data_IF_351831613492
#
_entry.id   IF_351831613492
#
_cell.length_a   1.000
_cell.length_b   1.000
_cell.length_c   1.000
_cell.angle_alpha   90.00
_cell.angle_beta   90.00
_cell.angle_gamma   90.00
#
_symmetry.space_group_name_H-M   'P 1'
#
loop_
_entity.id
_entity.type
_entity.pdbx_description
1 polymer ?
#
# COMPACT_ATOMS: atom_id res chain seq x y z
N UNK A 1 -22.93 -32.55 17.92
CA UNK A 1 -22.03 -32.40 16.55
C UNK A 1 -22.93 -31.80 15.69
N UNK A 2 -23.33 -30.37 15.79
CA UNK A 2 -23.38 -29.35 14.88
C UNK A 2 -23.39 -29.71 13.75
N UNK A 3 -24.11 -29.94 12.52
CA UNK A 3 -23.69 -29.49 10.70
C UNK A 3 -23.67 -28.07 11.02
N UNK A 4 -21.98 -28.13 9.85
CA UNK A 4 -21.96 -26.33 9.88
C UNK A 4 -22.44 -26.57 8.48
N UNK A 5 -23.98 -25.65 8.60
CA UNK A 5 -24.56 -25.23 7.47
C UNK A 5 -23.60 -24.80 6.37
N UNK A 6 -23.15 -25.05 4.98
CA UNK A 6 -22.07 -24.46 4.21
C UNK A 6 -22.25 -22.64 4.09
N UNK A 7 -22.09 -21.79 4.82
CA UNK A 7 -22.31 -20.36 4.41
C UNK A 7 -21.58 -19.96 2.68
N UNK A 8 -23.28 -19.33 1.77
CA UNK A 8 -23.35 -19.15 1.32
C UNK A 8 -22.66 -17.61 0.92
N UNK A 9 -21.46 -16.88 0.51
CA UNK A 9 -21.75 -15.37 0.72
C UNK A 9 -22.73 -14.76 -0.63
N UNK A 10 -23.44 -14.16 -0.27
CA UNK A 10 -24.07 -13.23 -1.09
C UNK A 10 -22.95 -12.44 -2.03
N UNK A 11 -22.66 -12.63 -3.06
CA UNK A 11 -21.26 -12.17 -3.81
C UNK A 11 -21.90 -10.56 -4.65
N UNK A 12 -21.38 -9.73 -4.47
CA UNK A 12 -21.67 -8.50 -4.80
C UNK A 12 -21.94 -9.13 -6.63
N UNK A 13 -22.42 -8.06 -7.36
CA UNK A 13 -22.40 -7.98 -8.72
C UNK A 13 -21.28 -7.41 -9.22
N UNK A 14 -20.18 -8.53 -9.86
CA UNK A 14 -19.41 -8.75 -10.29
C UNK A 14 -19.50 -8.31 -11.91
N UNK A 15 -18.40 -7.50 -12.25
CA UNK A 15 -17.97 -7.33 -13.75
C UNK A 15 -17.37 -8.25 -14.04
N UNK A 16 -18.08 -8.54 -15.58
CA UNK A 16 -17.19 -9.79 -16.21
C UNK A 16 -15.49 -9.75 -16.50
N UNK A 17 -14.71 -9.23 -15.58
CA UNK A 17 -13.42 -8.66 -16.53
C UNK A 17 -12.74 -9.27 -14.52
N UNK A 18 -13.73 -9.49 -13.45
CA UNK A 18 -12.77 -9.61 -12.25
C UNK A 18 -13.40 -10.61 -11.42
N UNK A 19 -12.90 -10.90 -10.71
CA UNK A 19 -13.12 -12.09 -10.06
C UNK A 19 -13.08 -11.77 -8.02
N UNK A 20 -13.61 -12.61 -7.43
CA UNK A 20 -13.02 -12.69 -6.09
C UNK A 20 -11.59 -13.25 -5.12
N UNK A 21 -11.09 -12.11 -5.15
CA UNK A 21 -9.47 -12.48 -4.64
C UNK A 21 -9.45 -13.18 -3.64
N UNK A 22 -10.20 -12.34 -2.28
CA UNK A 22 -10.46 -12.61 -0.63
C UNK A 22 -12.27 -12.31 -0.81
N UNK A 23 -12.27 -12.83 0.31
CA UNK A 23 -13.20 -12.89 1.24
C UNK A 23 -13.10 -12.48 2.45
N UNK A 24 -13.51 -11.44 3.20
CA UNK A 24 -12.28 -11.08 4.76
C UNK A 24 -13.91 -11.19 5.73
N UNK A 25 -13.64 -11.74 6.69
CA UNK A 25 -14.82 -11.64 7.69
C UNK A 25 -14.43 -10.25 8.74
N UNK A 26 -15.70 -9.78 9.05
CA UNK A 26 -15.44 -8.54 9.30
C UNK A 26 -16.27 -8.62 10.81
N UNK A 27 -17.06 -9.13 10.89
CA UNK A 27 -17.94 -9.27 12.03
C UNK A 27 -19.33 -9.97 11.64
N UNK A 28 -19.83 -11.22 12.86
CA UNK A 28 -21.09 -11.82 12.47
C UNK A 28 -21.95 -11.28 13.07
N UNK A 29 -22.98 -12.07 12.63
CA UNK A 29 -24.56 -11.55 13.25
C UNK A 29 -25.25 -12.92 13.97
N UNK A 30 -25.86 -13.12 14.91
CA UNK A 30 -26.24 -14.43 15.39
C UNK A 30 -27.72 -14.30 16.27
N UNK A 31 -28.82 -14.58 15.88
CA UNK A 31 -30.67 -14.16 15.93
C UNK A 31 -30.52 -13.32 16.78
N UNK A 32 -30.38 -11.55 15.62
CA UNK A 32 -30.74 -10.58 15.90
C UNK A 32 -29.33 -9.71 16.29
N UNK A 33 -28.35 -10.29 17.13
CA UNK A 33 -27.33 -9.54 18.12
C UNK A 33 -26.20 -9.80 16.92
N UNK A 34 -25.60 -8.24 17.01
CA UNK A 34 -24.73 -8.16 15.45
C UNK A 34 -23.58 -7.73 16.19
N UNK A 35 -21.89 -7.74 15.04
CA UNK A 35 -20.75 -7.13 16.21
C UNK A 35 -20.25 -8.52 16.54
N UNK A 36 -20.79 -9.54 16.62
CA UNK A 36 -19.93 -10.66 16.86
C UNK A 36 -18.61 -11.04 16.37
N UNK A 37 -17.58 -10.93 16.94
CA UNK A 37 -15.96 -11.24 16.43
C UNK A 37 -15.80 -12.57 16.17
N UNK A 38 -16.10 -13.56 17.11
CA UNK A 38 -15.60 -14.87 17.20
C UNK A 38 -17.20 -15.62 17.26
N UNK A 39 -17.86 -16.25 16.30
CA UNK A 39 -19.16 -17.33 16.23
C UNK A 39 -18.93 -18.70 16.82
N UNK A 40 -18.15 -19.16 16.93
CA UNK A 40 -17.51 -20.69 16.97
C UNK A 40 -18.34 -21.06 18.07
N UNK A 41 -18.75 -20.49 19.18
CA UNK A 41 -18.83 -20.84 20.51
C UNK A 41 -20.47 -20.40 20.72
N UNK A 42 -21.18 -19.55 19.47
CA UNK A 42 -22.58 -19.35 19.78
C UNK A 42 -23.97 -20.69 19.19
N UNK A 43 -24.53 -21.11 19.93
CA UNK A 43 -25.69 -21.37 19.44
C UNK A 43 -26.65 -20.50 18.61
N UNK A 44 -26.73 -20.95 17.32
CA UNK A 44 -27.80 -19.94 16.49
C UNK A 44 -28.61 -20.60 15.41
N UNK A 45 -29.38 -20.60 15.29
CA UNK A 45 -30.27 -20.57 14.12
C UNK A 45 -30.52 -19.99 12.84
N UNK A 46 -29.39 -18.64 13.04
CA UNK A 46 -29.26 -18.11 11.69
C UNK A 46 -27.96 -17.27 12.23
N UNK A 47 -27.30 -17.23 11.56
CA UNK A 47 -25.66 -16.60 11.13
C UNK A 47 -25.48 -15.85 10.13
N UNK A 48 -25.62 -14.33 10.17
CA UNK A 48 -25.27 -13.29 9.02
C UNK A 48 -23.83 -13.19 8.84
N UNK A 49 -23.39 -12.99 7.96
CA UNK A 49 -21.89 -12.70 8.20
C UNK A 49 -21.74 -11.40 7.39
N UNK A 50 -20.74 -10.60 7.89
CA UNK A 50 -20.22 -9.23 7.46
C UNK A 50 -19.30 -8.86 6.94
N UNK A 51 -18.72 -9.18 5.05
CA UNK A 51 -17.76 -9.08 4.98
C UNK A 51 -17.19 -8.07 3.92
N UNK A 52 -15.84 -8.34 4.13
CA UNK A 52 -15.32 -7.47 3.00
C UNK A 52 -14.81 -7.66 1.82
N UNK A 53 -15.29 -8.05 0.33
CA UNK A 53 -14.97 -8.64 -0.84
C UNK A 53 -13.71 -7.75 -1.39
N UNK A 54 -12.56 -8.74 -1.42
CA UNK A 54 -11.56 -7.80 -2.91
C UNK A 54 -11.64 -8.38 -3.96
N UNK A 55 -11.67 -7.73 -5.11
CA UNK A 55 -12.05 -7.88 -6.49
C UNK A 55 -10.36 -7.88 -7.48
N UNK A 56 -10.21 -8.35 -8.18
CA UNK A 56 -9.04 -8.18 -9.12
C UNK A 56 -9.23 -8.73 -10.14
N UNK A 57 -8.76 -8.06 -11.11
CA UNK A 57 -8.86 -7.99 -12.95
C UNK A 57 -8.41 -9.22 -12.84
N UNK A 58 -9.11 -10.51 -13.61
CA UNK A 58 -9.01 -11.40 -13.97
C UNK A 58 -7.33 -11.38 -14.90
N UNK A 59 -7.33 -10.57 -15.83
CA UNK A 59 -6.19 -10.98 -16.46
C UNK A 59 -5.20 -10.08 -15.84
N UNK A 60 -5.29 -9.37 -15.19
CA UNK A 60 -3.89 -9.46 -14.31
C UNK A 60 -3.18 -10.51 -13.69
N UNK A 61 -4.31 -11.25 -12.77
CA UNK A 61 -4.40 -12.38 -11.78
C UNK A 61 -3.28 -13.50 -12.91
N UNK A 62 -4.03 -13.63 -14.32
CA UNK A 62 -3.65 -14.69 -15.60
C UNK A 62 -2.00 -14.98 -15.31
N UNK A 63 -1.81 -13.64 -15.83
CA UNK A 63 -0.91 -12.82 -15.75
C UNK A 63 0.33 -12.96 -14.91
N UNK A 64 0.34 -12.44 -13.95
CA UNK A 64 1.28 -12.73 -12.82
C UNK A 64 1.14 -14.10 -13.00
N UNK A 65 0.03 -15.25 -12.65
CA UNK A 65 0.58 -16.67 -12.85
C UNK A 65 1.27 -17.43 -13.93
N UNK A 66 1.22 -16.68 -14.82
CA UNK A 66 1.91 -17.14 -16.33
C UNK A 66 3.18 -16.90 -16.36
N UNK A 67 3.41 -15.41 -15.45
CA UNK A 67 5.54 -15.13 -15.53
C UNK A 67 5.70 -15.72 -14.29
N UNK A 68 5.40 -16.40 -13.33
CA UNK A 68 5.76 -17.09 -12.27
C UNK A 68 5.67 -18.52 -12.60
N UNK A 69 5.03 -19.02 -13.39
CA UNK A 69 4.84 -20.55 -13.85
C UNK A 69 6.40 -20.60 -15.28
N UNK A 70 6.58 -19.35 -16.29
CA UNK A 70 7.39 -19.11 -17.03
C UNK A 70 8.76 -19.53 -16.35
N UNK A 71 8.99 -19.18 -14.88
CA UNK A 71 10.51 -19.50 -14.62
C UNK A 71 10.44 -20.64 -13.45
N UNK A 72 9.20 -21.61 -14.03
CA UNK A 72 9.26 -23.19 -13.80
C UNK A 72 8.59 -22.89 -12.13
N UNK A 73 7.98 -22.32 -11.40
CA UNK A 73 7.14 -22.30 -10.42
C UNK A 73 6.19 -22.42 -10.31
N UNK A 74 5.15 -23.13 -9.27
CA UNK A 74 3.67 -23.29 -9.72
C UNK A 74 3.54 -22.18 -8.34
N UNK A 75 2.38 -21.48 -8.88
CA UNK A 75 1.67 -20.58 -7.87
C UNK A 75 0.48 -21.32 -7.12
N UNK A 76 0.30 -21.43 -5.90
CA UNK A 76 -0.25 -22.15 -5.02
C UNK A 76 -1.24 -21.21 -4.72
N UNK A 77 -0.97 -19.82 -4.61
CA UNK A 77 -2.32 -18.84 -4.04
C UNK A 77 -1.90 -17.63 -4.67
N UNK A 78 -3.03 -16.48 -4.50
CA UNK A 78 -2.15 -15.20 -5.04
C UNK A 78 -2.82 -14.47 -3.84
N UNK A 79 -2.02 -13.56 -3.31
CA UNK A 79 -2.57 -12.73 -1.87
C UNK A 79 -2.47 -11.43 -2.10
N UNK A 80 -3.66 -10.52 -1.58
CA UNK A 80 -2.91 -9.07 -2.09
C UNK A 80 -2.11 -8.06 -1.32
N UNK A 81 -1.83 -7.42 -1.45
CA UNK A 81 0.00 -7.11 -1.16
C UNK A 81 -0.66 -5.89 -0.10
N UNK A 82 -1.65 -5.70 0.00
CA UNK A 82 -2.19 -4.54 0.93
C UNK A 82 -2.19 -6.32 2.73
N UNK A 83 -2.66 -6.96 2.86
CA UNK A 83 -2.74 -7.93 3.55
C UNK A 83 -1.50 -8.76 3.85
N UNK A 84 -0.42 -8.63 3.32
CA UNK A 84 0.65 -9.59 3.33
C UNK A 84 1.42 -8.34 4.20
N UNK A 85 1.36 -7.01 3.53
CA UNK A 85 2.27 -5.53 4.51
C UNK A 85 1.75 -5.22 5.61
N UNK A 86 0.76 -5.72 6.20
CA UNK A 86 -0.30 -5.16 7.19
C UNK A 86 -0.08 -6.90 7.98
N UNK A 87 0.20 -7.92 7.86
CA UNK A 87 0.61 -8.90 8.47
C UNK A 87 1.68 -8.89 9.25
N UNK A 88 2.88 -8.08 7.97
CA UNK A 88 4.32 -8.05 8.19
C UNK A 88 4.55 -7.00 9.39
N UNK A 89 3.86 -5.90 9.00
CA UNK A 89 4.42 -4.53 9.57
C UNK A 89 3.34 -4.14 10.58
N UNK A 90 2.31 -4.19 10.94
CA UNK A 90 1.25 -4.10 12.16
C UNK A 90 1.02 -4.72 12.85
N UNK A 91 0.82 -4.61 14.32
CA UNK A 91 0.86 -5.27 15.14
C UNK A 91 -0.68 -5.22 15.16
N UNK A 92 -1.04 -6.17 16.17
CA UNK A 92 -2.22 -6.62 16.61
C UNK A 92 -3.26 -5.56 17.25
N UNK A 93 -2.46 -5.16 18.03
CA UNK A 93 -3.29 -3.74 18.35
C UNK A 93 -3.62 -2.59 17.65
N UNK A 94 -2.24 -2.15 16.99
CA UNK A 94 -2.25 -1.02 16.00
C UNK A 94 -3.89 -1.38 14.79
N UNK A 95 -4.00 -2.99 14.72
CA UNK A 95 -5.26 -2.99 14.03
C UNK A 95 -6.40 -3.17 14.62
N UNK A 96 -6.68 -3.30 15.86
CA UNK A 96 -7.78 -3.39 16.82
C UNK A 96 -8.40 -1.90 17.05
N UNK A 97 -6.94 -1.17 17.02
CA UNK A 97 -6.89 0.71 16.97
C UNK A 97 -7.61 1.67 16.19
N UNK A 98 -7.34 1.10 15.14
CA UNK A 98 -7.48 1.37 13.37
C UNK A 98 -5.56 2.13 13.41
N UNK A 99 -5.90 1.88 11.99
CA UNK A 99 -4.03 2.21 11.30
C UNK A 99 -4.29 2.04 10.18
N UNK A 100 -4.11 3.35 9.19
CA UNK A 100 -3.43 3.58 7.62
C UNK A 100 -2.03 2.50 8.07
N UNK A 101 -2.01 1.97 6.84
CA UNK A 101 -0.67 1.36 6.22
C UNK A 101 -0.69 2.01 4.37
N UNK A 102 0.72 2.54 4.62
CA UNK A 102 0.99 3.20 3.60
C UNK A 102 2.06 2.09 2.92
N UNK A 103 1.93 1.04 1.72
CA UNK A 103 3.11 0.73 1.00
C UNK A 103 3.59 1.53 -0.03
N UNK A 104 4.47 2.09 0.08
CA UNK A 104 5.06 3.04 -1.25
C UNK A 104 6.23 2.24 -1.84
N UNK A 105 5.51 1.23 -2.87
CA UNK A 105 6.41 1.03 -4.05
C UNK A 105 7.17 1.62 -4.84
N UNK A 106 7.50 0.51 -5.52
CA UNK A 106 8.62 1.29 -6.98
C UNK A 106 7.78 2.07 -8.03
N UNK A 107 6.40 1.58 -8.36
CA UNK A 107 5.30 2.41 -9.15
C UNK A 107 3.90 2.58 -8.62
N UNK A 108 4.00 2.36 -7.36
CA UNK A 108 2.78 2.09 -7.03
C UNK A 108 2.65 2.36 -5.47
N UNK A 109 1.58 2.90 -4.89
CA UNK A 109 1.45 2.86 -3.23
C UNK A 109 0.08 2.58 -3.28
N UNK A 110 0.40 1.50 -2.56
CA UNK A 110 -0.89 0.96 -1.59
C UNK A 110 -1.03 1.37 -0.77
N UNK A 111 -2.65 1.72 -0.58
CA UNK A 111 -3.00 2.45 0.87
C UNK A 111 -3.93 1.47 1.59
N UNK A 112 -4.26 0.80 2.65
CA UNK A 112 -4.58 0.40 3.36
C UNK A 112 -5.43 0.99 4.71
N UNK A 113 -6.11 0.89 5.14
CA UNK A 113 -7.33 0.94 6.68
C UNK A 113 -7.38 -0.08 7.05
N UNK A 114 -6.97 -0.14 8.41
CA UNK A 114 -7.14 -1.22 9.23
C UNK A 114 -8.09 -0.64 10.38
N UNK A 115 -9.24 -1.50 10.58
CA UNK A 115 -10.33 -1.00 12.11
C UNK A 115 -10.75 -2.37 12.77
N UNK A 116 -10.76 -2.52 13.76
CA UNK A 116 -11.63 -3.71 14.61
C UNK A 116 -10.70 -4.78 14.20
N UNK A 117 -9.39 -4.93 14.19
CA UNK A 117 -8.37 -6.63 13.77
C UNK A 117 -8.52 -6.73 12.40
N UNK A 118 -9.23 -5.42 11.77
CA UNK A 118 -9.72 -6.50 10.12
C UNK A 118 -9.29 -5.22 8.98
N UNK A 119 -8.91 -5.67 8.22
CA UNK A 119 -8.73 -4.45 6.73
C UNK A 119 -10.42 -3.91 6.21
N UNK A 120 -10.23 -2.94 6.39
CA UNK A 120 -11.67 -2.13 6.16
C UNK A 120 -11.71 -1.68 4.85
N UNK A 121 -10.46 -0.97 4.56
CA UNK A 121 -10.76 -0.55 3.09
C UNK A 121 -9.00 -0.51 2.83
N UNK A 122 -9.26 -0.92 1.24
CA UNK A 122 -7.84 -0.69 0.60
C UNK A 122 -7.99 -0.30 -0.86
N UNK A 123 -7.20 0.79 -1.48
CA UNK A 123 -7.02 0.87 -2.36
C UNK A 123 -5.57 1.39 -2.87
N UNK A 124 -5.29 1.61 -4.26
CA UNK A 124 -3.73 1.70 -4.77
C UNK A 124 -3.89 3.10 -5.46
N UNK A 125 -2.85 3.53 -5.43
CA UNK A 125 -2.36 4.66 -6.47
C UNK A 125 -0.59 4.61 -7.63
N UNK A 126 -1.10 4.63 -8.83
CA UNK A 126 -0.27 4.90 -9.57
C UNK A 126 1.23 5.67 -9.20
N UNK A 127 1.81 5.71 -7.95
CA UNK A 127 2.71 6.57 -7.92
C UNK A 127 3.45 6.16 -7.12
N UNK A 128 5.33 5.91 -6.92
CA UNK A 128 6.23 5.37 -6.35
C UNK A 128 7.28 5.89 -6.51
N UNK A 129 8.16 5.20 -6.11
CA UNK A 129 9.73 5.55 -6.13
C UNK A 129 10.56 5.92 -7.61
N UNK A 130 9.42 5.31 -8.62
CA UNK A 130 9.87 5.99 -9.79
C UNK A 130 9.27 7.09 -10.09
N UNK A 131 8.25 7.58 -9.57
CA UNK A 131 8.05 9.23 -10.40
C UNK A 131 8.86 10.40 -9.05
N UNK A 132 9.37 9.72 -8.21
CA UNK A 132 10.29 11.10 -7.59
C UNK A 132 12.06 11.02 -7.96
N UNK A 133 12.21 9.85 -8.52
CA UNK A 133 13.08 9.81 -9.78
C UNK A 133 12.99 10.61 -10.75
N UNK A 134 11.75 10.49 -11.76
CA UNK A 134 12.07 10.40 -12.42
C UNK A 134 11.58 12.57 -12.46
N UNK A 135 11.05 12.59 -11.50
CA UNK A 135 10.93 14.01 -11.16
C UNK A 135 12.40 14.67 -10.83
N UNK A 136 13.25 14.50 -10.57
CA UNK A 136 14.41 14.59 -9.81
C UNK A 136 14.88 14.35 -11.18
N UNK A 137 14.78 13.62 -12.14
CA UNK A 137 15.86 13.64 -13.54
C UNK A 137 15.51 14.95 -14.53
N UNK A 138 14.33 15.20 -14.00
CA UNK A 138 13.32 16.63 -14.70
C UNK A 138 13.90 17.85 -13.91
N UNK A 139 13.70 17.27 -13.11
CA UNK A 139 14.35 18.74 -12.27
C UNK A 139 15.96 19.15 -12.54
N UNK A 140 16.64 18.52 -12.07
CA UNK A 140 18.06 18.51 -12.69
C UNK A 140 18.46 18.79 -14.18
N UNK A 141 17.62 18.19 -15.05
CA UNK A 141 17.91 17.81 -16.15
C UNK A 141 19.19 16.76 -16.77
N UNK A 142 19.16 15.53 -15.71
CA UNK A 142 20.09 14.68 -15.74
C UNK A 142 19.66 12.93 -16.06
N UNK A 143 20.38 12.56 -16.66
CA UNK A 143 19.65 10.76 -16.61
C UNK A 143 18.97 10.13 -15.37
N UNK A 144 17.92 9.43 -16.23
CA UNK A 144 17.41 8.61 -14.95
C UNK A 144 18.13 7.74 -13.96
N UNK A 145 19.32 6.95 -14.42
CA UNK A 145 20.27 6.14 -13.92
C UNK A 145 20.73 7.35 -13.05
N UNK A 146 21.22 8.78 -13.47
CA UNK A 146 21.94 9.29 -12.55
C UNK A 146 20.82 9.80 -11.41
N UNK A 147 19.63 10.18 -11.76
CA UNK A 147 18.51 10.81 -10.35
C UNK A 147 18.57 9.70 -9.83
N UNK A 148 18.19 8.15 -10.24
CA UNK A 148 18.14 7.07 -9.10
C UNK A 148 19.30 6.72 -8.24
N UNK A 149 20.39 7.28 -8.55
CA UNK A 149 21.30 6.57 -7.43
C UNK A 149 21.53 7.76 -6.78
N UNK A 150 21.34 9.46 -7.39
CA UNK A 150 21.49 10.64 -6.23
C UNK A 150 20.32 10.09 -5.49
N UNK A 151 19.06 9.51 -5.61
CA UNK A 151 17.92 9.56 -4.67
C UNK A 151 17.92 8.85 -3.32
N UNK A 152 18.85 7.74 -4.05
CA UNK A 152 19.19 6.41 -3.20
C UNK A 152 20.53 7.12 -1.98
N UNK A 153 21.38 8.10 -2.46
CA UNK A 153 22.81 7.76 -1.44
C UNK A 153 22.29 9.30 -0.88
N UNK A 154 21.79 9.99 -1.69
CA UNK A 154 22.05 11.51 -1.05
C UNK A 154 20.43 12.20 -0.80
N UNK A 155 19.14 11.83 -1.34
CA UNK A 155 18.17 11.99 -0.96
C UNK A 155 17.42 11.84 0.32
N UNK A 156 16.94 13.15 0.83
CA UNK A 156 15.72 13.41 1.70
C UNK A 156 14.19 13.40 1.72
N UNK A 157 13.56 13.14 2.56
CA UNK A 157 12.31 13.26 2.80
C UNK A 157 11.79 14.64 3.38
N UNK A 158 12.64 15.07 3.93
CA UNK A 158 12.90 16.64 4.95
C UNK A 158 14.23 17.06 4.12
N UNK A 159 13.88 17.97 3.62
CA UNK A 159 15.17 18.99 3.29
C UNK A 159 15.71 19.53 4.39
N UNK A 160 14.91 20.08 5.24
CA UNK A 160 15.61 21.01 6.55
C UNK A 160 16.55 19.85 6.97
N UNK A 161 16.41 18.87 6.88
CA UNK A 161 17.01 17.55 7.71
C UNK A 161 18.29 17.04 7.03
N UNK A 162 18.65 17.15 5.14
CA UNK A 162 19.40 16.42 4.79
C UNK A 162 20.64 16.67 4.73
N UNK A 163 20.50 18.34 5.11
CA UNK A 163 22.36 18.92 5.57
C UNK A 163 22.57 19.96 4.09
N UNK A 164 23.26 20.88 4.47
CA UNK A 164 24.02 21.40 3.51
C UNK A 164 25.48 21.33 2.83
N UNK A 165 25.84 19.85 2.88
CA UNK A 165 26.70 18.76 2.31
C UNK A 165 26.30 19.03 0.49
N UNK A 166 27.50 19.45 -0.03
CA UNK A 166 27.12 19.67 -1.57
C UNK A 166 27.62 17.81 -1.80
N UNK A 167 27.19 17.81 -2.88
CA UNK A 167 27.27 16.73 -3.93
C UNK A 167 27.35 17.18 -5.11
N UNK A 168 27.93 16.24 -6.07
CA UNK A 168 28.57 16.36 -7.49
C UNK A 168 27.87 14.89 -7.88
N UNK A 169 26.86 15.62 -9.00
CA UNK A 169 26.01 14.74 -9.48
C UNK A 169 26.35 15.11 -11.28
N UNK A 170 26.79 13.40 -11.54
CA UNK A 170 27.03 13.41 -13.30
C UNK A 170 26.00 13.81 -13.82
N UNK A 171 26.29 14.07 -14.97
CA UNK A 171 25.57 14.56 -16.20
C UNK A 171 25.22 14.25 -17.67
N UNK A 172 24.69 14.48 -18.38
CA UNK A 172 25.07 14.11 -19.75
C UNK A 172 26.18 13.87 -20.53
N UNK A 173 26.72 13.02 -21.22
CA UNK A 173 28.71 13.28 -22.03
C UNK A 173 28.90 14.50 -22.35
N UNK A 174 30.06 14.60 -22.02
CA UNK A 174 30.40 15.99 -22.36
C UNK A 174 29.95 17.50 -21.67
N UNK A 175 29.27 17.47 -20.42
CA UNK A 175 28.69 18.17 -18.96
C UNK A 175 29.51 18.21 -18.10
N UNK A 176 29.45 19.50 -17.27
CA UNK A 176 30.41 19.44 -16.54
C UNK A 176 29.02 18.73 -15.03
N UNK A 177 29.34 18.07 -13.95
CA UNK A 177 28.57 17.70 -13.06
C UNK A 177 28.05 18.90 -12.62
N UNK A 178 26.89 18.64 -12.25
CA UNK A 178 25.70 19.50 -11.21
C UNK A 178 26.52 19.42 -9.77
N UNK A 179 26.37 20.53 -9.15
CA UNK A 179 27.34 20.78 -8.03
C UNK A 179 26.03 21.41 -7.17
N UNK A 180 25.69 20.67 -5.89
CA UNK A 180 24.17 21.40 -5.06
C UNK A 180 24.41 20.72 -3.96
N UNK A 181 23.69 21.01 -3.33
CA UNK A 181 23.19 20.71 -1.65
C UNK A 181 22.29 19.48 -1.82
N UNK A 182 22.55 18.70 -0.72
CA UNK A 182 21.39 17.60 -0.31
C UNK A 182 20.03 18.21 0.26
N UNK A 183 20.28 19.73 0.45
CA UNK A 183 18.75 20.43 0.75
C UNK A 183 18.14 20.62 -0.67
N UNK A 184 19.05 21.18 -1.08
CA UNK A 184 18.37 21.37 -3.00
C UNK A 184 18.16 20.27 -3.02
N UNK A 185 18.91 19.00 -3.82
CA UNK A 185 18.23 17.76 -3.89
C UNK A 185 17.22 17.02 -3.50
N UNK A 186 17.09 17.37 -2.19
CA UNK A 186 15.41 16.65 -1.54
C UNK A 186 14.02 17.42 -2.06
N UNK A 187 14.55 19.12 -2.60
CA UNK A 187 12.74 19.58 -2.72
C UNK A 187 11.93 18.54 -3.79
N UNK A 188 12.48 18.51 -4.94
CA UNK A 188 11.86 17.35 -5.66
C UNK A 188 11.35 16.64 -5.13
N UNK A 189 12.51 15.57 -4.30
CA UNK A 189 11.94 14.60 -3.62
C UNK A 189 10.65 14.56 -2.53
N UNK A 190 10.81 15.75 -1.57
CA UNK A 190 9.71 16.26 -0.42
C UNK A 190 8.62 16.72 -1.21
N UNK A 191 8.13 17.31 -2.18
CA UNK A 191 7.43 17.66 -2.99
C UNK A 191 6.24 16.97 -3.82
N UNK A 192 7.05 15.66 -4.41
CA UNK A 192 6.15 14.51 -4.47
C UNK A 192 5.75 13.64 -3.78
N UNK A 193 6.62 13.16 -2.52
CA UNK A 193 6.04 12.80 -1.93
C UNK A 193 4.95 13.18 -0.43
N UNK A 194 4.78 14.72 -0.53
CA UNK A 194 3.76 15.34 0.03
C UNK A 194 2.65 15.28 -0.78
N UNK A 195 2.59 15.25 -2.13
CA UNK A 195 1.60 15.25 -2.89
C UNK A 195 1.16 13.90 -2.33
N UNK A 196 2.32 12.73 -3.06
CA UNK A 196 1.62 11.75 -2.71
C UNK A 196 0.96 11.37 -1.78
N UNK A 197 1.09 11.72 -0.45
CA UNK A 197 0.85 11.77 0.79
C UNK A 197 -0.95 11.94 0.74
N UNK A 198 -1.08 13.54 -0.01
CA UNK A 198 -2.32 14.00 0.00
C UNK A 198 -3.18 13.22 -0.62
N UNK A 199 -2.74 12.57 -1.46
CA UNK A 199 -3.36 11.85 -2.73
C UNK A 199 -3.97 10.61 -1.87
N UNK A 200 -2.84 10.08 -1.12
CA UNK A 200 -3.25 8.93 -0.37
C UNK A 200 -4.52 9.05 0.83
N UNK A 201 -4.51 10.20 1.72
CA UNK A 201 -5.43 10.60 2.43
C UNK A 201 -6.40 10.69 1.44
N UNK A 202 -6.97 11.82 0.76
CA UNK A 202 -7.85 11.95 0.10
C UNK A 202 -8.40 10.56 -0.52
N UNK A 203 -7.88 9.80 -1.18
CA UNK A 203 -8.37 8.16 -1.34
C UNK A 203 -8.78 7.79 -0.23
N UNK A 204 -8.59 7.94 1.58
CA UNK A 204 -8.37 7.47 2.58
C UNK A 204 -10.05 8.11 2.69
N UNK A 205 -10.34 9.43 2.01
CA UNK A 205 -11.73 10.10 2.88
C UNK A 205 -12.95 9.43 1.32
N UNK A 206 -12.00 9.28 0.71
CA UNK A 206 -13.10 8.77 -0.73
C UNK A 206 -13.68 6.99 -0.04
N UNK A 207 -12.64 6.40 0.39
CA UNK A 207 -13.42 5.39 1.26
C UNK A 207 -14.39 5.44 2.45
N UNK A 208 -14.55 6.90 3.17
CA UNK A 208 -15.59 6.82 4.25
C UNK A 208 -14.70 7.10 5.56
N UNK A 209 -13.48 6.91 5.67
CA UNK A 209 -12.49 7.38 6.65
C UNK A 209 -12.86 9.11 6.81
N UNK A 210 -13.38 9.34 7.63
CA UNK A 210 -13.54 10.78 8.69
C UNK A 210 -12.44 11.46 9.10
N UNK A 211 -11.54 10.43 10.01
CA UNK A 211 -10.63 11.07 10.29
C UNK A 211 -9.25 10.38 10.46
N UNK A 212 -8.17 10.38 10.35
CA UNK A 212 -6.37 9.21 10.52
C UNK A 212 -7.07 8.51 12.28
N UNK A 213 -6.91 7.41 12.15
CA UNK A 213 -7.04 6.53 12.80
C UNK A 213 -6.36 6.76 14.51
N UNK A 214 -6.74 6.43 15.56
CA UNK A 214 -5.45 6.80 16.74
C UNK A 214 -4.35 6.07 16.48
N UNK A 215 -4.54 5.17 15.91
CA UNK A 215 -2.83 4.23 15.26
C UNK A 215 -2.05 4.99 14.50
N UNK A 216 -2.19 6.41 14.30
CA UNK A 216 -2.07 6.88 13.00
C UNK A 216 -1.86 6.40 11.63
N UNK A 217 -0.55 6.97 11.12
CA UNK A 217 -0.13 6.16 9.82
C UNK A 217 1.60 5.42 9.57
N UNK A 218 1.25 4.56 9.31
CA UNK A 218 2.24 3.07 9.29
C UNK A 218 3.10 3.41 7.64
N UNK A 219 4.15 3.44 7.30
CA UNK A 219 4.75 3.74 6.60
C UNK A 219 5.42 2.12 5.97
N UNK A 220 5.30 1.88 4.82
CA UNK A 220 6.20 0.56 4.27
C UNK A 220 6.65 0.64 3.03
N UNK A 221 7.48 -0.56 2.49
CA UNK A 221 7.82 -0.19 1.16
C UNK A 221 9.07 0.18 0.62
N UNK A 222 9.80 -0.67 -0.64
CA UNK A 222 11.14 -0.09 -0.71
C UNK A 222 11.53 1.77 -0.67
N UNK A 223 10.57 2.64 -1.07
CA UNK A 223 11.04 3.83 -1.53
C UNK A 223 11.11 4.13 0.22
N UNK A 224 10.29 3.74 1.07
CA UNK A 224 10.52 4.59 2.89
C UNK A 224 11.72 4.45 2.94
N UNK A 225 12.65 3.26 2.71
CA UNK A 225 13.60 2.57 3.12
C UNK A 225 14.87 3.64 2.39
N UNK A 226 15.29 4.29 1.32
CA UNK A 226 15.68 5.47 0.72
C UNK A 226 15.49 6.53 0.97
N UNK A 227 14.53 6.87 1.35
CA UNK A 227 14.11 8.67 1.98
C UNK A 227 14.37 8.74 3.09
N UNK A 228 14.85 8.30 3.94
CA UNK A 228 14.75 8.80 5.57
C UNK A 228 13.59 9.44 5.96
N UNK A 229 12.54 8.08 5.94
CA UNK A 229 10.88 8.72 5.96
C UNK A 229 11.24 8.62 7.86
N UNK A 230 11.79 7.93 8.11
CA UNK A 230 12.00 8.18 10.07
C UNK A 230 12.09 8.79 10.94
#
# INVERSE_FOLDING_TARGET
RGETLPFVPSIPEIQNNQEVLHVIPRSYGANGITGIRDPEALESNQLDMKSQFVLADKTCMENTRKSVKKSGISVKSLVLGALASGESCLSQDERELGVVLLDIGGGVTDISHYSEGSLDYTTAIPVGGTQLTRDLSIALGIPFYFAEEAKLRWGHAMPEEAGDEEVLIPTFYGREPHRLSRHDLSLPLHSRLSETIKLAIYKLREGGMSAIPKGGIVLTGGTVSYTHLT
#
